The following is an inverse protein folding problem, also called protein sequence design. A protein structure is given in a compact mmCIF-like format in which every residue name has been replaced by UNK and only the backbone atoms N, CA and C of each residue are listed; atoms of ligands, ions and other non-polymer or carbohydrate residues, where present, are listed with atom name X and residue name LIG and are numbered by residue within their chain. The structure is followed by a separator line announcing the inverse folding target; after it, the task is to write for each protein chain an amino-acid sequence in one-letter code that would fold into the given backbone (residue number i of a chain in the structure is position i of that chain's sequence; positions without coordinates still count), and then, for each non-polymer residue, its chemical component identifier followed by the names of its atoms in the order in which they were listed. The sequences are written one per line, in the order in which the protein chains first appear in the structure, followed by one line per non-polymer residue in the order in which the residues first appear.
data_IF_264534833281
#
_entry.id   IF_264534833281
#
_cell.length_a   1.000
_cell.length_b   1.000
_cell.length_c   1.000
_cell.angle_alpha   90.00
_cell.angle_beta   90.00
_cell.angle_gamma   90.00
#
_symmetry.space_group_name_H-M   'P 1'
#
loop_
_entity.id
_entity.type
_entity.pdbx_description
1 polymer ?
#
# COMPACT_ATOMS: atom_id res chain seq x y z
N UNK A 1 37.03 4.73 -2.50
CA UNK A 1 35.31 4.68 -2.54
C UNK A 1 34.48 3.26 -3.05
N UNK A 2 35.07 2.85 -3.75
CA UNK A 2 33.78 1.80 -4.67
C UNK A 2 33.91 0.69 -4.09
N UNK A 3 34.60 -0.07 -3.23
CA UNK A 3 34.40 -1.37 -2.78
C UNK A 3 32.79 -0.90 -1.31
N UNK A 4 32.92 -0.23 -0.98
CA UNK A 4 31.74 0.39 0.07
C UNK A 4 30.57 0.69 -0.39
N UNK A 5 30.53 1.69 -1.57
CA UNK A 5 29.30 1.57 -2.52
C UNK A 5 28.68 0.26 -2.77
N UNK A 6 29.60 -0.09 -3.57
CA UNK A 6 29.07 -1.40 -3.68
C UNK A 6 28.72 -2.61 -3.34
N UNK A 7 29.62 -2.87 -1.77
CA UNK A 7 28.79 -3.87 -0.70
C UNK A 7 27.34 -3.48 0.10
N UNK A 8 27.21 -2.07 -0.30
CA UNK A 8 26.30 -1.33 0.50
C UNK A 8 25.02 -1.82 -0.62
N UNK A 9 25.45 -1.44 -1.71
CA UNK A 9 24.20 -1.70 -3.13
C UNK A 9 23.69 -3.49 -3.01
N UNK A 10 24.55 -3.89 -2.75
CA UNK A 10 24.38 -5.23 -2.65
C UNK A 10 23.09 -5.72 -1.73
N UNK A 11 23.54 -5.48 -0.02
CA UNK A 11 22.94 -5.81 1.04
C UNK A 11 21.28 -4.69 0.65
N UNK A 12 21.37 -3.47 -0.08
CA UNK A 12 19.86 -3.07 -0.12
C UNK A 12 18.85 -3.63 -0.87
N UNK A 13 19.66 -4.45 -2.00
CA UNK A 13 18.97 -5.82 -3.06
C UNK A 13 19.06 -6.69 -2.34
N UNK A 14 19.54 -7.10 -1.21
CA UNK A 14 18.84 -8.50 -0.19
C UNK A 14 17.96 -8.01 0.38
N UNK A 15 18.08 -6.75 1.36
CA UNK A 15 16.83 -6.37 2.12
C UNK A 15 15.58 -5.92 1.31
N UNK A 16 16.04 -5.44 0.06
CA UNK A 16 14.56 -5.42 -0.69
C UNK A 16 13.55 -6.74 -1.23
N UNK A 17 14.25 -7.47 -1.88
CA UNK A 17 14.09 -9.05 -1.64
C UNK A 17 13.55 -9.73 -0.40
N UNK A 18 14.05 -9.68 0.28
CA UNK A 18 13.95 -10.49 1.75
C UNK A 18 12.64 -9.96 1.78
N UNK A 19 11.92 -8.28 1.70
CA UNK A 19 10.92 -7.54 2.31
C UNK A 19 9.85 -8.13 0.98
N UNK A 20 10.12 -7.98 -0.11
CA UNK A 20 8.94 -8.58 -1.47
C UNK A 20 8.77 -9.61 -1.13
N UNK A 21 9.71 -10.93 -0.47
CA UNK A 21 9.41 -12.38 -0.35
C UNK A 21 8.23 -12.19 1.05
N UNK A 22 8.81 -11.46 2.11
CA UNK A 22 7.61 -11.28 3.18
C UNK A 22 6.61 -11.06 2.49
N UNK A 23 6.42 -10.20 2.14
CA UNK A 23 4.97 -9.83 1.11
C UNK A 23 4.21 -10.33 0.49
N UNK A 24 5.47 -11.42 -0.01
CA UNK A 24 4.65 -12.56 -1.04
C UNK A 24 4.15 -13.59 -0.44
N UNK A 25 4.41 -13.65 0.85
CA UNK A 25 4.10 -15.01 1.69
C UNK A 25 3.18 -14.21 2.71
N UNK A 26 3.20 -13.32 3.31
CA UNK A 26 1.82 -12.50 3.87
C UNK A 26 0.40 -12.79 2.91
N UNK A 27 0.91 -11.62 2.02
CA UNK A 27 -0.47 -11.97 0.73
C UNK A 27 -1.11 -13.37 0.72
N UNK A 28 -0.04 -14.41 0.24
CA UNK A 28 -0.71 -15.88 0.45
C UNK A 28 -1.26 -16.24 1.42
N UNK A 29 -0.40 -16.12 2.92
CA UNK A 29 -1.34 -16.76 3.89
C UNK A 29 -2.94 -16.35 4.35
N UNK A 30 -2.49 -14.51 3.74
CA UNK A 30 -4.30 -13.97 3.61
C UNK A 30 -5.31 -14.07 2.87
N UNK A 31 -4.88 -14.76 1.19
CA UNK A 31 -5.57 -15.61 0.72
C UNK A 31 -6.63 -16.73 1.16
N UNK A 32 -5.16 -17.51 1.82
CA UNK A 32 -5.92 -18.65 2.24
C UNK A 32 -6.54 -18.83 3.51
N UNK A 33 -6.96 -17.82 4.00
CA UNK A 33 -7.83 -17.59 5.34
C UNK A 33 -8.71 -17.95 5.13
N UNK A 34 -9.51 -18.37 5.90
CA UNK A 34 -11.24 -19.34 5.55
C UNK A 34 -12.49 -18.12 5.13
N UNK A 35 -12.19 -17.32 5.84
CA UNK A 35 -13.39 -16.38 5.92
C UNK A 35 -13.06 -15.78 3.86
N UNK A 36 -11.96 -15.49 3.80
CA UNK A 36 -11.90 -15.09 2.10
C UNK A 36 -12.09 -16.48 1.40
N UNK A 37 -11.57 -17.94 1.41
CA UNK A 37 -12.18 -19.00 0.94
C UNK A 37 -13.51 -18.92 0.50
N UNK A 38 -14.32 -18.90 1.87
CA UNK A 38 -15.50 -18.76 1.60
C UNK A 38 -16.13 -17.88 0.74
N UNK A 39 -15.22 -16.61 0.58
CA UNK A 39 -16.09 -15.60 -0.21
C UNK A 39 -16.18 -15.96 -1.44
N UNK A 40 -14.44 -16.68 -1.82
CA UNK A 40 -13.93 -16.78 -3.11
C UNK A 40 -14.94 -18.40 -3.75
N UNK A 41 -15.65 -19.15 -2.98
CA UNK A 41 -15.98 -20.17 -3.05
C UNK A 41 -17.31 -19.88 -4.09
N UNK A 42 -17.73 -18.97 -3.37
CA UNK A 42 -19.40 -18.25 -3.84
C UNK A 42 -19.42 -17.50 -5.05
N UNK A 43 -18.17 -17.27 -6.15
CA UNK A 43 -17.84 -17.00 -7.04
C UNK A 43 -17.60 -17.35 -8.08
N UNK A 44 -18.24 -17.81 -9.35
CA UNK A 44 -17.69 -18.92 -10.32
C UNK A 44 -17.58 -18.03 -11.06
N UNK A 45 -16.28 -17.75 -12.13
CA UNK A 45 -15.67 -17.16 -13.04
C UNK A 45 -16.25 -18.01 -14.32
N UNK A 46 -16.97 -17.83 -15.32
CA UNK A 46 -16.85 -18.55 -16.84
C UNK A 46 -15.61 -18.37 -17.46
N UNK A 47 -15.78 -19.23 -18.57
CA UNK A 47 -14.32 -19.78 -19.27
C UNK A 47 -14.18 -18.31 -19.95
N UNK A 48 -14.94 -17.52 -20.74
CA UNK A 48 -14.74 -16.39 -21.00
C UNK A 48 -14.22 -15.11 -20.19
N UNK A 49 -14.59 -15.19 -18.72
CA UNK A 49 -14.27 -14.43 -18.34
C UNK A 49 -12.56 -14.69 -17.67
N UNK A 50 -12.46 -15.51 -17.21
CA UNK A 50 -11.09 -16.94 -17.68
C UNK A 50 -10.12 -16.28 -18.49
N UNK A 51 -10.26 -16.59 -19.56
CA UNK A 51 -10.02 -15.97 -20.90
C UNK A 51 -9.54 -14.57 -20.93
N UNK A 52 -10.14 -13.73 -20.64
CA UNK A 52 -10.25 -12.08 -20.55
C UNK A 52 -9.09 -12.28 -19.70
N UNK A 53 -8.90 -12.40 -18.33
CA UNK A 53 -7.88 -12.70 -17.60
C UNK A 53 -6.77 -12.96 -18.06
N UNK A 54 -6.60 -13.96 -18.69
CA UNK A 54 -5.33 -14.73 -18.91
C UNK A 54 -4.65 -13.74 -19.96
N UNK A 55 -5.37 -13.48 -20.79
CA UNK A 55 -4.96 -12.43 -21.97
C UNK A 55 -4.71 -11.11 -21.69
N UNK A 56 -5.10 -10.36 -20.73
CA UNK A 56 -4.46 -9.68 -20.29
C UNK A 56 -3.03 -9.61 -19.14
N UNK A 57 -2.79 -10.72 -18.50
CA UNK A 57 -2.18 -10.93 -18.29
C UNK A 57 -0.43 -11.52 -18.53
N UNK A 58 -0.85 -12.41 -19.77
CA UNK A 58 -0.40 -12.85 -20.18
C UNK A 58 0.17 -11.85 -21.52
N UNK A 59 -0.11 -10.92 -21.76
CA UNK A 59 0.15 -9.74 -22.55
C UNK A 59 0.86 -8.99 -21.69
N UNK A 60 0.54 -8.89 -20.47
CA UNK A 60 1.35 -7.34 -19.91
C UNK A 60 2.39 -8.16 -18.89
N UNK A 61 1.77 -9.12 -18.24
CA UNK A 61 2.63 -9.98 -17.34
C UNK A 61 3.75 -11.43 -17.52
N UNK A 62 3.50 -11.57 -18.89
CA UNK A 62 4.16 -12.56 -19.45
C UNK A 62 3.38 -14.20 -18.69
N UNK A 63 2.93 -14.03 -17.67
CA UNK A 63 2.22 -15.21 -17.70
C UNK A 63 0.75 -15.34 -16.98
N UNK A 64 -0.40 -16.37 -16.77
CA UNK A 64 -1.37 -16.44 -16.20
C UNK A 64 -1.08 -16.68 -14.78
N UNK A 65 -2.27 -15.97 -13.86
CA UNK A 65 -2.26 -15.87 -12.14
C UNK A 65 -3.22 -17.02 -11.97
N UNK A 66 -3.17 -16.71 -10.57
CA UNK A 66 -4.45 -17.73 -10.16
C UNK A 66 -6.02 -16.67 -10.05
N UNK A 67 -6.88 -16.73 -10.15
CA UNK A 67 -8.11 -15.96 -10.00
C UNK A 67 -8.34 -16.30 -9.11
N UNK A 68 -8.27 -16.43 -7.88
CA UNK A 68 -8.50 -16.34 -5.83
C UNK A 68 -8.82 -15.03 -6.20
N UNK A 69 -7.76 -13.99 -5.95
CA UNK A 69 -7.89 -12.67 -6.38
C UNK A 69 -9.48 -11.45 -6.87
N UNK A 70 -8.98 -11.87 -8.32
CA UNK A 70 -10.49 -11.71 -9.06
C UNK A 70 -11.99 -12.22 -8.23
N UNK A 71 -11.79 -13.34 -8.00
CA UNK A 71 -12.88 -14.13 -7.26
C UNK A 71 -13.41 -13.34 -6.27
N UNK A 72 -12.02 -12.98 -5.32
CA UNK A 72 -12.25 -12.20 -3.87
C UNK A 72 -12.83 -10.91 -4.41
N UNK A 73 -12.60 -10.28 -4.80
CA UNK A 73 -12.93 -8.74 -5.39
C UNK A 73 -14.47 -8.75 -6.12
N UNK A 74 -14.64 -9.05 -6.91
CA UNK A 74 -15.81 -9.66 -7.55
C UNK A 74 -16.90 -10.28 -6.22
N UNK A 75 -16.34 -10.59 -5.28
CA UNK A 75 -17.41 -11.08 -3.97
C UNK A 75 -18.07 -9.94 -3.17
N UNK A 76 -17.06 -9.05 -3.33
CA UNK A 76 -17.68 -7.46 -2.55
C UNK A 76 -18.28 -6.81 -3.66
N UNK A 77 -17.61 -6.72 -4.79
CA UNK A 77 -18.08 -5.40 -5.81
C UNK A 77 -19.15 -6.05 -6.57
N UNK A 78 -19.62 -7.34 -6.55
CA UNK A 78 -20.62 -8.08 -7.26
C UNK A 78 -20.57 -7.70 -8.87
N UNK A 79 -19.10 -7.46 -9.55
CA UNK A 79 -18.97 -6.94 -10.79
C UNK A 79 -17.37 -7.33 -11.26
N UNK A 80 -18.07 -8.42 -12.62
CA UNK A 80 -16.55 -8.69 -12.77
C UNK A 80 -15.36 -7.49 -13.41
N UNK A 81 -14.13 -7.63 -13.25
CA UNK A 81 -13.11 -6.74 -14.16
C UNK A 81 -12.07 -7.70 -13.94
N UNK A 82 -11.74 -7.32 -15.44
CA UNK A 82 -9.93 -8.18 -15.87
C UNK A 82 -8.92 -7.21 -14.74
N UNK A 83 -9.57 -6.32 -14.81
CA UNK A 83 -8.37 -5.19 -14.44
C UNK A 83 -8.08 -5.78 -12.93
N UNK A 84 -8.45 -6.24 -12.30
CA UNK A 84 -8.28 -6.61 -10.83
C UNK A 84 -7.17 -7.15 -10.60
N UNK A 85 -6.21 -6.30 -9.62
CA UNK A 85 -4.97 -6.61 -9.65
C UNK A 85 -4.39 -7.15 -8.50
N UNK A 86 -4.05 -8.73 -8.45
CA UNK A 86 -3.39 -9.27 -7.30
C UNK A 86 -3.11 -8.78 -6.31
N UNK A 87 -3.11 -8.67 -5.10
CA UNK A 87 -2.41 -8.00 -3.60
C UNK A 87 -0.76 -8.27 -3.49
N UNK A 88 -0.58 -9.62 -3.72
CA UNK A 88 0.64 -10.42 -4.16
C UNK A 88 1.44 -9.70 -5.06
N UNK A 89 1.09 -9.78 -6.36
CA UNK A 89 1.96 -8.72 -7.41
C UNK A 89 1.74 -7.44 -7.00
N UNK A 90 1.39 -6.68 -6.34
CA UNK A 90 0.87 -5.26 -5.84
C UNK A 90 2.08 -5.16 -4.75
N UNK A 91 2.27 -5.79 -3.65
CA UNK A 91 2.74 -5.59 -2.76
C UNK A 91 4.25 -5.87 -2.38
N UNK A 92 4.22 -7.25 -3.62
CA UNK A 92 5.78 -8.02 -3.53
C UNK A 92 6.29 -7.57 -4.90
N UNK A 93 5.70 -6.78 -6.35
CA UNK A 93 6.69 -6.53 -7.46
C UNK A 93 6.10 -5.18 -7.58
N UNK A 94 4.81 -4.51 -7.82
CA UNK A 94 4.88 -3.13 -8.31
C UNK A 94 5.13 -2.05 -7.07
N UNK A 95 4.85 -2.39 -5.54
CA UNK A 95 4.94 -1.65 -4.54
C UNK A 95 6.22 -1.41 -4.75
N UNK A 96 7.40 -2.44 -4.40
CA UNK A 96 8.30 -1.71 -4.23
C UNK A 96 9.34 -1.36 -5.41
N UNK A 97 8.92 -1.93 -6.64
CA UNK A 97 9.56 -1.15 -7.93
C UNK A 97 9.22 0.90 -7.89
N UNK A 98 7.75 0.81 -7.37
CA UNK A 98 7.16 2.43 -7.77
C UNK A 98 7.81 3.00 -6.41
N UNK A 99 7.98 2.35 -5.31
CA UNK A 99 8.98 2.86 -3.94
C UNK A 99 10.12 2.55 -3.56
N UNK A 100 10.80 3.45 -3.66
CA UNK A 100 11.91 3.16 -3.29
C UNK A 100 12.46 2.83 -1.84
N UNK A 101 13.06 2.13 -1.61
CA UNK A 101 13.20 1.65 0.00
C UNK A 101 13.32 2.79 1.24
N UNK A 102 14.83 3.28 0.34
CA UNK A 102 14.85 5.08 1.27
C UNK A 102 13.82 6.12 0.85
N UNK A 103 12.97 5.99 0.52
CA UNK A 103 12.21 7.18 0.95
C UNK A 103 10.17 6.11 1.52
N UNK A 104 10.71 5.22 1.94
CA UNK A 104 9.49 4.63 2.75
C UNK A 104 9.39 4.78 3.73
N UNK A 105 9.83 5.24 4.75
CA UNK A 105 9.97 5.77 5.75
C UNK A 105 9.42 7.20 5.82
N UNK A 106 9.81 7.98 5.18
CA UNK A 106 9.34 9.36 5.02
C UNK A 106 7.62 9.47 4.29
N UNK A 107 7.25 8.38 3.29
CA UNK A 107 5.96 8.54 3.65
C UNK A 107 4.58 7.46 4.56
N UNK A 108 5.66 6.63 4.85
CA UNK A 108 5.39 6.30 6.34
C UNK A 108 4.73 7.27 7.30
N UNK A 109 5.63 8.25 7.43
CA UNK A 109 4.98 9.70 8.62
C UNK A 109 4.08 10.45 7.95
N UNK A 110 3.12 9.71 8.77
CA UNK A 110 1.76 10.67 8.54
C UNK A 110 1.60 12.16 8.94
N UNK A 111 2.88 12.48 9.49
CA UNK A 111 2.99 13.87 9.65
C UNK A 111 3.84 15.17 8.77
N UNK A 112 4.23 14.13 7.44
CA UNK A 112 4.93 14.53 6.70
C UNK A 112 3.45 14.73 5.17
N UNK A 113 1.96 13.68 5.60
CA UNK A 113 1.37 13.89 4.43
C UNK A 113 0.66 14.90 4.25
N UNK A 114 0.83 16.27 5.07
CA UNK A 114 -0.29 17.61 4.54
C UNK A 114 0.87 18.21 3.69
N UNK A 115 3.02 17.95 3.62
CA UNK A 115 3.29 18.42 2.84
C UNK A 115 3.41 17.99 1.23
N UNK A 116 2.83 16.59 1.27
CA UNK A 116 2.33 16.00 0.32
C UNK A 116 1.74 15.71 -0.65
N UNK A 117 -0.23 16.39 0.14
CA UNK A 117 -1.13 16.12 -0.18
C UNK A 117 -2.08 17.74 -0.29
N UNK A 118 -1.18 18.20 0.75
CA UNK A 118 -2.25 20.15 0.38
C UNK A 118 -2.12 20.56 -1.13
N UNK A 119 -3.20 21.04 -1.30
CA UNK A 119 -3.25 21.98 -2.73
C UNK A 119 -3.15 20.65 -4.09
N UNK A 120 -2.98 19.83 -3.72
CA UNK A 120 -2.90 18.37 -4.77
C UNK A 120 -4.66 18.30 -5.04
N UNK A 121 -4.87 18.68 -7.04
CA UNK A 121 -6.68 18.39 -7.23
C UNK A 121 -6.72 17.47 -7.10
N UNK A 122 -8.18 17.07 -6.46
CA UNK A 122 -9.14 15.87 -5.75
C UNK A 122 -8.44 14.94 -4.73
N UNK A 123 -7.00 15.65 -4.30
CA UNK A 123 -7.18 14.84 -2.89
C UNK A 123 -7.41 15.81 -1.44
N UNK A 124 -8.08 15.06 -0.90
CA UNK A 124 -8.84 15.81 0.46
C UNK A 124 -7.98 15.33 1.79
N UNK A 125 -7.46 16.26 1.89
CA UNK A 125 -6.56 16.30 3.44
C UNK A 125 -7.50 16.58 4.39
N UNK A 126 -7.42 16.09 6.05
CA UNK A 126 -7.68 16.12 7.23
C UNK A 126 -7.35 17.43 7.52
N UNK A 127 -7.97 18.79 8.01
CA UNK A 127 -7.59 19.74 8.79
C UNK A 127 -7.31 19.11 10.10
N UNK A 128 -5.88 19.36 10.34
CA UNK A 128 -4.97 19.04 11.24
C UNK A 128 -4.77 20.49 12.15
N UNK A 129 -5.68 20.22 13.64
CA UNK A 129 -5.51 20.82 14.95
C UNK A 129 -4.46 21.43 15.83
N UNK A 130 -3.61 19.87 15.99
CA UNK A 130 -2.88 19.29 17.03
C UNK A 130 -1.94 18.12 16.40
N UNK A 131 -0.70 18.55 16.40
CA UNK A 131 0.24 16.98 16.40
C UNK A 131 1.13 17.12 17.21
N UNK A 132 1.24 15.53 17.76
CA UNK A 132 1.77 15.40 19.43
C UNK A 132 2.94 14.00 18.36
N UNK A 133 4.19 14.43 18.59
CA UNK A 133 5.15 13.72 18.57
C UNK A 133 6.55 13.60 19.26
N UNK A 134 6.52 12.30 20.28
CA UNK A 134 7.99 12.58 21.15
C UNK A 134 7.84 13.66 22.03
N UNK A 135 6.93 13.78 23.05
CA UNK A 135 6.55 14.74 23.90
C UNK A 135 6.36 16.22 23.10
N UNK A 136 6.99 16.61 21.48
CA UNK A 136 6.67 18.19 20.96
C UNK A 136 5.31 18.07 20.61
N UNK A 137 4.55 19.29 20.53
CA UNK A 137 3.38 19.57 20.45
C UNK A 137 3.53 21.04 19.07
N UNK A 138 3.17 20.42 18.08
CA UNK A 138 2.84 21.16 16.86
C UNK A 138 1.01 21.99 17.14
N UNK A 139 1.17 22.89 16.59
CA UNK A 139 -0.17 23.80 16.11
C UNK A 139 -0.61 23.35 14.78
N UNK A 140 -1.83 24.32 14.56
CA UNK A 140 -2.32 24.11 13.17
C UNK A 140 -1.52 24.57 11.96
N UNK A 141 -0.43 25.27 12.44
CA UNK A 141 0.27 25.99 11.38
C UNK A 141 1.76 25.42 11.29
N UNK A 142 1.73 24.11 12.65
CA UNK A 142 3.35 23.43 12.42
C UNK A 142 3.89 24.28 13.12
N UNK A 143 3.73 25.08 14.46
CA UNK A 143 4.68 25.85 14.91
C UNK A 143 4.67 25.25 16.57
N UNK A 144 5.96 25.31 17.34
CA UNK A 144 6.06 24.36 18.36
C UNK A 144 5.50 24.71 19.13
N UNK A 145 4.54 24.42 20.22
CA UNK A 145 3.98 24.69 21.34
C UNK A 145 4.21 24.09 22.44
N UNK A 146 3.52 24.55 23.95
CA UNK A 146 3.94 24.21 25.10
C UNK A 146 2.62 23.31 25.58
N UNK A 147 2.86 22.63 26.24
CA UNK A 147 1.27 21.83 27.02
C UNK A 147 0.53 22.79 27.29
N UNK A 148 0.74 23.67 28.19
CA UNK A 148 -0.17 24.83 28.52
C UNK A 148 -1.50 25.60 27.69
N UNK A 149 -0.41 25.83 26.65
CA UNK A 149 -1.28 26.14 25.16
C UNK A 149 -1.97 25.52 24.06
N UNK A 150 -2.03 24.61 24.44
CA UNK A 150 -2.95 23.53 24.07
C UNK A 150 -4.16 23.28 25.05
N UNK A 151 -4.40 23.72 26.33
CA UNK A 151 -5.45 23.48 27.46
C UNK A 151 -6.26 24.70 26.56
N UNK A 152 -6.17 25.90 25.57
CA UNK A 152 -6.86 26.60 25.27
C UNK A 152 -7.08 26.85 23.61
N UNK A 153 -6.84 25.50 23.24
CA UNK A 153 -6.82 24.88 21.80
C UNK A 153 -8.52 24.35 21.78
N UNK A 154 -9.62 24.94 21.36
CA UNK A 154 -11.11 24.37 21.72
C UNK A 154 -10.90 24.05 19.69
N UNK A 155 -10.61 22.52 20.15
CA UNK A 155 -11.50 21.85 18.57
C UNK A 155 -13.24 22.76 18.36
N UNK A 156 -12.94 23.71 17.71
CA UNK A 156 -14.47 24.22 17.13
C UNK A 156 -15.10 22.92 16.76
N UNK A 157 -16.00 22.45 17.32
CA UNK A 157 -17.08 21.74 17.09
C UNK A 157 -18.56 22.89 16.87
#
# INVERSE_FOLDING_TARGET
MGILNSTRKIMTRMIEKSYSIGQFHGEKKKISDSRRQNLIKKVSLTEFEKKKIDDLFVKNYGKKIKYDWHKLYQSFTKKFDEKYFPEYLFSSKLEPKMNDAEYRYVLDDKLLLPLFCEGIANVRTPKTFLTIYNNIWFDENKNLISKQQVQNYRGGC
#
